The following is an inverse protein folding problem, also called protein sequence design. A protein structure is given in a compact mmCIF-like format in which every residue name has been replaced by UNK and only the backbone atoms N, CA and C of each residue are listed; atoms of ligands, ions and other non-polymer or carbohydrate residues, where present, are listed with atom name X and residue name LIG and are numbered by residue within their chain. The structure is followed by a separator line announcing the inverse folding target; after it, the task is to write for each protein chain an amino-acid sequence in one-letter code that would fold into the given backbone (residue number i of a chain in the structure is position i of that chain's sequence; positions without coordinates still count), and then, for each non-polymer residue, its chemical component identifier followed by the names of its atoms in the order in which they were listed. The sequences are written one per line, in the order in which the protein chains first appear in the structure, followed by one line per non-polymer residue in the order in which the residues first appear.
data_IF_433960648123
#
_entry.id   IF_433960648123
#
_cell.length_a   1.000
_cell.length_b   1.000
_cell.length_c   1.000
_cell.angle_alpha   90.00
_cell.angle_beta   90.00
_cell.angle_gamma   90.00
#
_symmetry.space_group_name_H-M   'P 1'
#
loop_
_entity.id
_entity.type
_entity.pdbx_description
1 polymer ?
#
# COMPACT_ATOMS: atom_id res chain seq x y z
N UNK A 1 -3.48 0.88 -10.53
CA UNK A 1 -2.18 1.27 -10.43
C UNK A 1 -2.32 2.64 -10.15
N UNK A 2 -1.70 3.85 -9.88
CA UNK A 2 -1.27 4.98 -9.56
C UNK A 2 -0.09 5.44 -9.65
N UNK A 3 -0.08 6.57 -9.66
CA UNK A 3 1.33 7.74 -9.84
C UNK A 3 0.79 8.99 -9.93
N UNK A 4 1.37 9.87 -9.50
CA UNK A 4 1.80 11.34 -9.89
C UNK A 4 2.76 11.92 -11.06
N UNK A 5 2.09 12.94 -11.49
CA UNK A 5 2.61 13.48 -12.43
C UNK A 5 2.98 15.23 -11.70
N UNK A 6 4.27 16.10 -11.48
CA UNK A 6 4.77 17.18 -10.86
C UNK A 6 5.72 17.68 -12.25
N UNK A 7 5.49 19.09 -12.77
CA UNK A 7 5.68 19.82 -13.80
C UNK A 7 7.33 19.91 -13.04
N UNK A 8 8.52 19.54 -13.63
CA UNK A 8 9.94 20.03 -13.46
C UNK A 8 9.87 21.61 -12.82
N UNK A 9 9.59 22.75 -13.55
CA UNK A 9 9.85 24.22 -13.26
C UNK A 9 8.77 24.20 -11.69
N UNK A 10 8.10 23.89 -11.76
CA UNK A 10 6.82 24.04 -10.01
C UNK A 10 7.82 23.49 -9.06
N UNK A 11 8.15 22.07 -9.36
CA UNK A 11 9.10 21.39 -8.32
C UNK A 11 10.39 22.07 -7.88
N UNK A 12 10.78 22.86 -9.01
CA UNK A 12 11.83 23.70 -8.58
C UNK A 12 12.05 24.43 -7.33
N UNK A 13 10.58 24.68 -7.24
CA UNK A 13 10.28 25.63 -5.87
C UNK A 13 10.47 25.05 -4.96
N UNK A 14 11.14 24.13 -5.01
CA UNK A 14 11.36 23.35 -3.22
C UNK A 14 12.58 23.64 -3.06
N UNK A 15 12.88 23.43 -1.56
CA UNK A 15 14.18 23.52 -0.79
C UNK A 15 14.50 22.72 -0.53
N UNK A 16 16.18 22.30 -1.03
CA UNK A 16 17.13 21.36 -0.48
C UNK A 16 17.59 21.77 0.88
N UNK A 17 17.11 21.23 2.28
CA UNK A 17 17.69 21.45 3.18
C UNK A 17 18.54 19.90 4.33
N UNK A 18 18.19 19.20 3.70
CA UNK A 18 19.42 17.85 3.23
C UNK A 18 20.05 17.27 2.59
N UNK A 19 20.95 16.45 3.27
CA UNK A 19 21.97 16.05 2.39
C UNK A 19 21.65 14.64 1.69
N UNK A 20 21.49 14.50 0.50
CA UNK A 20 21.47 13.37 -0.20
C UNK A 20 22.70 12.91 -0.63
N UNK A 21 23.01 10.85 -0.51
CA UNK A 21 23.69 10.71 -1.21
C UNK A 21 23.26 9.12 -1.75
N UNK A 22 24.41 8.79 -2.70
CA UNK A 22 24.20 7.21 -2.81
C UNK A 22 23.74 6.15 -1.89
N UNK A 23 22.67 5.31 -2.32
CA UNK A 23 22.51 3.78 -1.12
C UNK A 23 23.74 3.09 -0.95
N UNK A 24 24.17 2.47 -0.23
CA UNK A 24 25.21 2.19 0.08
C UNK A 24 24.31 0.76 0.95
N UNK A 25 24.96 -0.40 1.37
CA UNK A 25 24.69 -1.61 1.89
C UNK A 25 24.79 -1.29 3.51
N UNK A 26 25.53 -0.57 4.03
CA UNK A 26 25.33 -0.51 5.55
C UNK A 26 23.87 0.04 5.69
N UNK A 27 23.20 0.92 4.58
CA UNK A 27 21.64 1.77 4.91
C UNK A 27 20.76 0.78 5.27
N UNK A 28 20.97 -1.00 4.50
CA UNK A 28 20.03 -1.60 4.40
C UNK A 28 18.95 -1.81 6.05
N UNK A 29 19.76 -1.96 7.33
CA UNK A 29 18.84 -2.28 8.14
C UNK A 29 18.01 -1.09 8.57
N UNK A 30 18.44 0.29 8.24
CA UNK A 30 17.50 1.58 8.56
C UNK A 30 16.43 1.61 7.26
N UNK A 31 16.60 1.30 6.11
CA UNK A 31 15.73 1.26 4.99
C UNK A 31 14.23 0.36 5.19
N UNK A 32 14.81 -1.01 5.86
CA UNK A 32 14.05 -2.06 5.91
C UNK A 32 12.93 -1.37 7.65
N UNK A 33 13.87 -0.88 8.20
CA UNK A 33 13.06 0.12 9.29
C UNK A 33 11.77 0.81 8.86
N UNK A 34 12.37 1.36 7.89
CA UNK A 34 11.16 2.79 7.39
C UNK A 34 10.52 1.96 6.91
N UNK A 35 10.88 1.42 5.80
CA UNK A 35 9.72 0.93 5.02
C UNK A 35 9.32 -0.15 5.50
N UNK A 36 9.27 -1.00 6.88
CA UNK A 36 8.20 -1.59 8.01
C UNK A 36 7.41 -0.38 8.51
N UNK A 37 7.60 0.57 8.87
CA UNK A 37 6.83 1.60 9.70
C UNK A 37 6.03 2.59 8.81
N UNK A 38 6.36 2.50 7.20
CA UNK A 38 5.65 3.45 6.69
C UNK A 38 4.72 2.58 5.97
N UNK A 39 4.47 1.27 5.82
CA UNK A 39 3.67 0.42 5.35
C UNK A 39 3.07 -0.69 6.39
N UNK A 40 2.77 -0.38 7.29
CA UNK A 40 2.31 -0.65 8.56
C UNK A 40 1.11 -1.22 8.35
N UNK A 41 0.71 -0.55 7.92
CA UNK A 41 -1.05 -0.36 7.45
C UNK A 41 -1.59 -0.29 5.89
N UNK A 42 -0.38 -0.56 5.32
CA UNK A 42 -0.59 -1.16 4.09
C UNK A 42 -1.00 -2.31 3.54
N UNK A 43 -2.38 -2.57 2.83
CA UNK A 43 -2.35 -3.91 2.32
C UNK A 43 -1.70 -4.01 1.03
N UNK A 44 -1.24 -5.47 0.78
CA UNK A 44 -0.63 -6.33 -0.40
C UNK A 44 0.73 -5.42 -0.41
N UNK A 45 1.29 -4.61 0.42
CA UNK A 45 2.91 -4.61 0.23
C UNK A 45 3.53 -5.89 1.14
N UNK A 46 4.42 -6.09 -0.18
CA UNK A 46 5.07 -7.59 0.33
C UNK A 46 6.20 -6.86 1.72
N UNK A 47 6.31 -7.72 2.51
CA UNK A 47 7.50 -7.55 3.85
C UNK A 47 8.95 -8.05 3.38
N UNK A 48 9.92 -7.17 3.17
CA UNK A 48 11.34 -7.14 3.61
C UNK A 48 11.93 -7.39 4.18
N UNK A 49 12.32 -8.94 4.24
CA UNK A 49 13.29 -9.90 4.86
C UNK A 49 14.54 -9.86 5.29
N UNK A 50 15.06 -9.06 6.15
CA UNK A 50 15.92 -8.89 6.46
C UNK A 50 17.03 -9.72 6.08
N UNK A 51 17.24 -11.13 6.29
CA UNK A 51 17.69 -11.69 5.83
C UNK A 51 18.11 -12.18 4.34
N UNK A 52 17.13 -11.61 3.68
CA UNK A 52 16.66 -12.52 2.48
C UNK A 52 17.17 -10.72 1.17
N UNK A 53 16.84 -9.82 1.44
CA UNK A 53 16.70 -8.55 0.91
C UNK A 53 18.29 -7.94 1.49
N UNK A 54 18.63 -7.75 0.42
CA UNK A 54 19.71 -7.24 -0.51
C UNK A 54 20.09 -6.15 -0.94
N UNK A 55 18.93 -5.71 -2.30
CA UNK A 55 19.23 -4.57 -2.79
C UNK A 55 17.94 -4.38 -3.11
N UNK A 56 17.52 -3.25 -3.97
CA UNK A 56 16.63 -2.44 -5.07
C UNK A 56 16.87 -3.92 -6.14
N UNK A 57 16.00 -4.28 -6.93
CA UNK A 57 16.29 -5.18 -7.82
C UNK A 57 16.60 -4.78 -9.07
N UNK A 58 15.28 -3.16 -9.20
CA UNK A 58 14.38 -3.00 -10.61
C UNK A 58 13.99 -1.39 -10.39
N UNK A 59 13.89 -0.70 -11.13
CA UNK A 59 13.37 0.73 -11.06
C UNK A 59 11.39 0.55 -11.30
N UNK A 60 11.12 1.08 -12.40
CA UNK A 60 9.97 1.31 -12.64
C UNK A 60 9.34 0.10 -13.52
N UNK A 61 9.92 0.07 -14.25
CA UNK A 61 9.92 -1.59 -14.92
C UNK A 61 10.88 -3.09 -14.72
N UNK A 62 10.49 -4.11 -15.37
CA UNK A 62 11.21 -5.11 -15.22
C UNK A 62 12.78 -4.90 -16.33
N UNK A 63 13.14 -3.67 -16.77
CA UNK A 63 14.25 -3.85 -17.79
C UNK A 63 15.26 -2.56 -17.35
N UNK A 64 14.78 -1.79 -16.30
CA UNK A 64 15.22 -0.98 -15.64
C UNK A 64 16.09 -1.09 -14.46
N UNK A 65 16.77 -0.88 -14.24
CA UNK A 65 18.07 -1.13 -12.93
C UNK A 65 17.55 0.40 -12.12
N UNK A 66 17.47 0.04 -10.51
CA UNK A 66 16.97 0.89 -9.58
C UNK A 66 18.24 1.87 -9.25
N UNK A 67 17.83 3.23 -8.99
CA UNK A 67 18.55 4.10 -8.30
C UNK A 67 18.64 4.58 -7.32
N UNK A 68 18.98 3.92 -6.24
CA UNK A 68 19.02 4.50 -4.44
C UNK A 68 19.23 5.44 -3.91
N UNK A 69 19.27 6.42 -3.19
CA UNK A 69 19.48 7.50 -2.76
C UNK A 69 18.82 7.58 -0.89
N UNK A 70 20.07 7.82 -0.14
CA UNK A 70 19.16 8.12 1.06
C UNK A 70 19.51 9.41 1.63
N UNK A 71 18.91 10.63 2.21
CA UNK A 71 18.83 11.52 3.12
C UNK A 71 19.11 11.19 4.45
N UNK A 72 20.19 12.02 4.24
CA UNK A 72 21.25 12.50 5.75
C UNK A 72 20.32 13.36 6.48
N UNK A 73 20.47 13.63 8.00
CA UNK A 73 20.62 14.60 8.69
C UNK A 73 21.61 15.69 8.92
N UNK A 74 21.88 16.40 9.52
CA UNK A 74 23.27 17.08 9.97
C UNK A 74 24.28 16.47 11.13
N UNK A 75 24.01 15.39 11.57
CA UNK A 75 24.70 14.04 12.30
C UNK A 75 24.66 13.06 11.55
N UNK A 76 25.24 13.16 10.31
CA UNK A 76 24.91 12.00 9.56
C UNK A 76 24.41 10.86 9.64
N UNK A 77 23.21 10.93 10.14
CA UNK A 77 22.05 9.69 10.11
C UNK A 77 21.15 9.51 9.12
N UNK A 78 21.20 8.12 8.28
CA UNK A 78 19.69 8.08 7.47
C UNK A 78 18.85 8.44 7.83
N UNK A 79 17.73 9.20 7.42
CA UNK A 79 16.32 9.78 7.75
C UNK A 79 15.38 9.26 6.90
N UNK A 80 15.75 8.78 5.80
CA UNK A 80 14.97 8.58 4.69
C UNK A 80 15.74 7.97 3.46
N UNK A 81 15.26 7.22 2.78
CA UNK A 81 15.49 6.85 1.18
C UNK A 81 14.22 7.32 -0.10
N UNK A 82 14.73 6.87 -0.94
CA UNK A 82 14.07 7.15 -2.40
C UNK A 82 14.96 6.42 -3.35
N UNK A 83 13.92 5.89 -4.05
CA UNK A 83 14.70 4.88 -5.27
C UNK A 83 14.42 5.70 -6.46
N UNK A 84 15.08 6.08 -7.34
CA UNK A 84 14.78 6.39 -8.76
C UNK A 84 14.63 5.30 -9.96
N UNK A 85 14.24 5.54 -11.12
CA UNK A 85 14.85 4.66 -12.03
C UNK A 85 16.44 4.89 -12.59
N UNK A 86 17.43 3.93 -12.85
CA UNK A 86 18.43 4.45 -13.45
C UNK A 86 18.75 4.59 -15.14
N UNK A 87 18.15 5.90 -15.74
CA UNK A 87 18.23 6.46 -16.81
C UNK A 87 17.79 7.28 -17.16
N UNK A 88 18.75 8.11 -17.87
CA UNK A 88 18.46 9.38 -18.72
C UNK A 88 16.96 9.54 -19.27
N UNK A 89 16.25 8.91 -19.65
CA UNK A 89 15.15 8.99 -20.59
C UNK A 89 13.81 10.00 -19.60
N UNK A 90 14.07 9.31 -18.67
CA UNK A 90 12.44 10.04 -17.85
C UNK A 90 13.01 10.27 -16.24
N UNK A 91 12.34 11.24 -15.57
CA UNK A 91 12.82 11.20 -14.32
C UNK A 91 11.59 10.49 -13.03
N UNK A 92 11.77 9.05 -12.80
CA UNK A 92 10.92 8.39 -12.08
C UNK A 92 11.43 8.00 -10.81
N UNK A 93 9.75 8.27 -9.76
CA UNK A 93 10.14 7.75 -8.10
C UNK A 93 9.24 6.49 -8.06
N UNK A 94 10.32 5.71 -7.70
CA UNK A 94 9.45 4.19 -7.76
C UNK A 94 9.06 3.60 -6.39
N UNK A 95 10.22 4.28 -5.27
CA UNK A 95 9.71 3.80 -3.69
C UNK A 95 10.49 5.02 -3.07
N UNK A 96 9.81 4.84 -1.90
CA UNK A 96 10.24 6.24 -0.64
C UNK A 96 9.96 5.54 0.56
N UNK A 97 10.60 5.69 1.26
CA UNK A 97 10.69 5.82 2.77
C UNK A 97 11.31 6.80 4.06
N UNK A 98 10.67 6.83 4.80
CA UNK A 98 11.03 8.46 5.49
C UNK A 98 10.81 8.02 7.09
N UNK A 99 11.63 8.72 7.92
CA UNK A 99 11.28 9.01 9.25
C UNK A 99 10.07 9.65 9.62
N UNK A 100 10.22 10.83 9.30
CA UNK A 100 9.61 12.00 9.46
C UNK A 100 8.98 12.74 8.13
N UNK A 101 8.35 13.76 7.75
CA UNK A 101 8.04 14.57 6.36
C UNK A 101 8.72 15.46 6.36
N UNK A 102 10.10 16.06 6.87
CA UNK A 102 10.65 17.05 6.86
C UNK A 102 11.89 17.33 5.29
N UNK A 103 11.95 15.71 4.93
CA UNK A 103 12.83 15.34 4.28
C UNK A 103 12.08 15.81 2.64
N UNK A 104 11.14 15.83 2.61
CA UNK A 104 9.84 15.84 1.57
C UNK A 104 10.36 16.58 0.32
N UNK A 105 10.81 18.10 1.01
CA UNK A 105 11.32 19.27 -0.08
C UNK A 105 12.66 19.20 -0.56
N UNK A 106 13.16 18.32 0.19
CA UNK A 106 14.49 18.01 -0.62
C UNK A 106 14.59 16.93 -1.37
N UNK A 107 13.95 15.34 -1.11
CA UNK A 107 13.60 14.92 -2.20
C UNK A 107 12.82 15.62 -3.41
N UNK A 108 11.83 16.36 -3.33
CA UNK A 108 11.40 16.99 -4.66
C UNK A 108 12.43 17.87 -5.22
N UNK A 109 13.45 18.54 -4.48
CA UNK A 109 14.05 19.27 -5.15
C UNK A 109 15.60 18.62 -5.78
N UNK A 110 15.56 17.39 -5.37
CA UNK A 110 16.72 16.39 -5.79
C UNK A 110 16.25 15.75 -7.56
N UNK A 111 14.54 15.61 -7.02
CA UNK A 111 13.80 15.09 -8.40
C UNK A 111 13.81 16.12 -9.73
N UNK A 112 13.72 17.24 -8.94
CA UNK A 112 13.51 18.21 -10.28
C UNK A 112 14.57 18.77 -10.82
N UNK A 113 16.13 18.70 -9.95
CA UNK A 113 17.44 18.92 -10.37
C UNK A 113 17.59 17.76 -11.52
N UNK A 114 17.32 16.35 -11.40
CA UNK A 114 17.32 15.36 -11.98
C UNK A 114 16.81 15.42 -13.47
N UNK A 115 15.79 15.53 -13.39
CA UNK A 115 14.59 16.27 -14.34
C UNK A 115 15.26 17.20 -15.10
N UNK A 116 15.39 18.20 -14.44
CA UNK A 116 16.30 19.10 -15.20
C UNK A 116 17.28 19.25 -16.51
N UNK A 117 18.56 17.99 -15.38
CA UNK A 117 19.30 17.98 -16.28
C UNK A 117 19.30 17.01 -17.52
N UNK A 118 18.52 15.66 -17.39
CA UNK A 118 17.98 14.79 -18.39
C UNK A 118 16.93 15.90 -19.48
N UNK A 119 16.63 16.90 -18.91
CA UNK A 119 15.36 17.49 -19.70
C UNK A 119 14.16 17.42 -20.17
N UNK A 120 13.74 16.30 -18.86
CA UNK A 120 12.43 16.24 -18.44
C UNK A 120 11.68 17.17 -18.10
N UNK A 121 10.89 17.36 -19.09
CA UNK A 121 9.44 18.40 -18.40
C UNK A 121 8.38 17.77 -17.39
N UNK A 122 8.95 16.46 -16.75
CA UNK A 122 7.75 16.58 -15.70
C UNK A 122 8.68 15.41 -14.92
N UNK A 123 8.25 15.01 -13.71
CA UNK A 123 8.68 14.35 -12.63
C UNK A 123 7.40 13.02 -12.39
N UNK A 124 7.66 12.08 -12.83
CA UNK A 124 6.75 11.07 -12.55
C UNK A 124 6.96 10.09 -11.16
N UNK A 125 5.55 9.81 -10.29
CA UNK A 125 6.36 9.17 -9.04
C UNK A 125 4.84 8.14 -8.87
N UNK A 126 5.65 6.74 -8.98
CA UNK A 126 4.72 5.65 -8.52
C UNK A 126 4.19 5.65 -7.52
N UNK A 127 3.43 6.56 -7.17
CA UNK A 127 3.37 6.24 -5.37
C UNK A 127 1.55 6.21 -5.31
N UNK A 128 1.41 5.73 -4.15
CA UNK A 128 -0.25 5.69 -3.76
C UNK A 128 -1.14 7.42 -3.81
N UNK A 129 -2.15 7.69 -3.71
CA UNK A 129 -2.82 8.40 -3.94
C UNK A 129 -2.99 9.11 -2.54
N UNK A 130 -2.86 8.07 -1.46
CA UNK A 130 -2.82 8.59 0.01
C UNK A 130 -2.06 8.90 0.25
N UNK A 131 -0.46 8.55 -0.09
CA UNK A 131 0.39 8.36 0.78
C UNK A 131 1.33 9.76 0.91
N UNK A 132 1.89 10.06 2.34
CA UNK A 132 2.04 11.41 2.70
C UNK A 132 2.57 12.07 1.28
N UNK A 133 3.58 11.56 1.15
CA UNK A 133 4.22 12.38 -0.41
C UNK A 133 3.65 12.96 -1.24
N UNK A 134 2.80 11.99 -1.53
CA UNK A 134 1.82 12.10 -2.67
C UNK A 134 0.82 13.43 -2.48
N UNK A 135 0.03 13.34 -1.25
CA UNK A 135 -0.44 14.78 -0.34
C UNK A 135 0.71 16.15 -0.14
N UNK A 136 1.66 15.40 0.02
CA UNK A 136 2.83 16.78 0.12
C UNK A 136 2.61 17.51 -1.41
N UNK A 137 3.14 16.91 -2.62
CA UNK A 137 3.10 17.28 -3.40
C UNK A 137 2.04 17.98 -4.29
N UNK A 138 0.80 17.82 -3.88
CA UNK A 138 -0.20 18.50 -4.15
C UNK A 138 -0.19 20.30 -4.35
N UNK A 139 1.33 20.87 -3.77
CA UNK A 139 1.74 21.81 -3.40
C UNK A 139 2.37 22.68 -4.66
N UNK A 140 2.99 21.68 -5.28
CA UNK A 140 3.31 22.00 -6.53
C UNK A 140 2.94 21.67 -7.75
N UNK A 141 1.28 21.93 -7.50
CA UNK A 141 0.31 21.34 -9.14
C UNK A 141 0.54 20.12 -9.65
N UNK A 142 0.41 18.83 -8.65
CA UNK A 142 0.40 17.46 -8.95
C UNK A 142 -0.72 17.04 -9.42
N UNK A 143 -0.25 16.15 -10.67
CA UNK A 143 -1.82 15.93 -11.29
C UNK A 143 -1.84 13.87 -10.86
N UNK A 144 -2.92 13.45 -10.62
CA UNK A 144 -2.92 12.10 -10.13
C UNK A 144 -2.99 11.32 -11.08
N UNK A 145 -2.93 10.33 -11.98
CA UNK A 145 -3.48 9.21 -12.29
C UNK A 145 -3.70 8.22 -11.88
N UNK A 146 -4.98 7.40 -11.70
CA UNK A 146 -5.14 6.14 -11.46
C UNK A 146 -5.85 5.80 -12.38
N UNK A 147 -5.07 4.14 -12.86
CA UNK A 147 -5.64 3.15 -13.75
C UNK A 147 -6.09 2.07 -13.06
N UNK A 148 -6.88 1.58 -13.35
CA UNK A 148 -8.06 0.38 -12.66
C UNK A 148 -8.22 -0.47 -13.84
N UNK A 149 -6.97 -1.37 -14.31
CA UNK A 149 -7.59 -1.94 -15.09
C UNK A 149 -8.78 -3.36 -15.00
N UNK A 150 -9.01 -3.88 -15.73
CA UNK A 150 -10.11 -4.77 -15.93
C UNK A 150 -8.99 -6.32 -15.76
N UNK A 151 -8.73 -7.35 -15.03
CA UNK A 151 -8.05 -8.53 -15.32
C UNK A 151 -6.69 -8.06 -15.56
N UNK A 152 -6.00 -7.30 -15.24
CA UNK A 152 -4.35 -7.75 -15.28
C UNK A 152 -3.52 -6.75 -14.15
N UNK A 153 -2.22 -6.56 -13.91
CA UNK A 153 -1.87 -6.05 -13.15
C UNK A 153 -1.41 -7.02 -11.89
N UNK A 154 -1.01 -6.82 -10.75
CA UNK A 154 -0.91 -7.58 -9.69
C UNK A 154 -2.40 -8.24 -9.50
N UNK A 155 -2.13 -9.64 -9.74
CA UNK A 155 -3.72 -10.90 -9.43
C UNK A 155 -3.09 -11.68 -7.87
N UNK A 156 -4.20 -11.75 -7.50
CA UNK A 156 -4.18 -12.55 -6.56
C UNK A 156 -5.04 -13.77 -6.24
N UNK A 157 -4.78 -15.06 -5.40
CA UNK A 157 -5.46 -16.19 -5.10
C UNK A 157 -5.33 -16.38 -4.44
N UNK A 158 -6.63 -16.63 -3.42
CA UNK A 158 -6.47 -17.23 -1.87
C UNK A 158 -6.63 -18.93 -2.30
N UNK A 159 -5.46 -19.28 -1.96
CA UNK A 159 -4.71 -20.95 -2.19
C UNK A 159 -5.91 -21.65 -0.98
N UNK A 160 -6.20 -21.07 -0.01
CA UNK A 160 -6.89 -22.12 1.39
C UNK A 160 -7.22 -20.66 1.83
N UNK A 161 -8.63 -20.72 2.14
CA UNK A 161 -9.43 -19.40 2.35
C UNK A 161 -9.70 -19.58 3.81
N UNK A 162 -9.82 -21.11 4.42
CA UNK A 162 -9.44 -21.16 6.56
C UNK A 162 -8.53 -20.60 7.12
N UNK A 163 -6.72 -20.57 6.01
CA UNK A 163 -5.16 -20.47 6.76
C UNK A 163 -5.72 -19.00 6.40
N UNK A 164 -6.08 -18.29 5.57
CA UNK A 164 -6.05 -17.14 5.02
C UNK A 164 -6.82 -16.13 6.08
N UNK A 165 -7.84 -16.36 6.38
CA UNK A 165 -8.80 -15.52 7.47
C UNK A 165 -8.30 -16.23 8.54
N UNK A 166 -7.72 -16.89 8.85
CA UNK A 166 -6.99 -17.23 10.46
C UNK A 166 -5.73 -16.26 10.28
N UNK A 167 -4.77 -15.71 8.97
CA UNK A 167 -4.05 -15.10 8.83
C UNK A 167 -4.14 -14.00 9.04
N UNK A 168 -4.69 -13.63 9.22
CA UNK A 168 -5.50 -11.94 8.90
C UNK A 168 -5.99 -11.60 9.72
N UNK A 169 -6.29 -12.59 11.01
CA UNK A 169 -7.01 -12.33 11.88
C UNK A 169 -7.09 -10.98 13.31
N UNK A 170 -5.66 -10.88 13.55
CA UNK A 170 -4.83 -10.05 14.17
C UNK A 170 -4.89 -8.62 13.65
N UNK A 171 -5.36 -8.91 12.39
CA UNK A 171 -5.32 -7.51 11.69
C UNK A 171 -6.71 -6.73 11.43
N UNK A 172 -7.86 -7.66 11.12
CA UNK A 172 -9.40 -7.64 11.26
C UNK A 172 -9.62 -7.54 12.79
N UNK A 173 -9.22 -7.79 13.73
CA UNK A 173 -9.26 -7.54 15.43
C UNK A 173 -8.87 -5.98 15.60
N UNK A 174 -7.76 -5.55 15.01
CA UNK A 174 -6.98 -4.11 15.42
C UNK A 174 -7.97 -3.48 14.33
N UNK A 175 -8.58 -3.63 13.38
CA UNK A 175 -9.56 -2.89 12.92
C UNK A 175 -10.83 -2.36 13.72
N UNK A 176 -11.05 -3.53 14.38
CA UNK A 176 -12.77 -3.44 14.95
C UNK A 176 -12.64 -2.67 15.98
N UNK A 177 -11.29 -2.74 16.68
CA UNK A 177 -11.35 -2.01 17.96
C UNK A 177 -10.75 -0.52 17.87
N UNK A 178 -10.12 -0.30 16.60
CA UNK A 178 -10.36 1.12 16.25
C UNK A 178 -11.66 1.36 15.85
N UNK A 179 -12.52 1.14 15.90
CA UNK A 179 -13.68 1.64 15.17
C UNK A 179 -14.25 2.19 16.60
N UNK A 180 -15.02 3.08 16.33
CA UNK A 180 -15.56 3.68 17.63
C UNK A 180 -17.06 3.04 17.58
N UNK A 181 -17.61 2.82 16.23
CA UNK A 181 -19.07 2.39 16.58
C UNK A 181 -19.30 0.76 16.65
N UNK A 182 -18.02 -0.03 16.29
CA UNK A 182 -18.56 -1.37 16.27
C UNK A 182 -17.34 -2.25 17.30
N UNK A 183 -16.37 -1.22 17.85
CA UNK A 183 -15.60 -2.04 19.13
C UNK A 183 -16.62 -3.32 20.63
N UNK A 184 -17.60 -2.91 20.10
CA UNK A 184 -17.96 -3.49 20.99
C UNK A 184 -19.52 -4.38 20.33
N UNK A 185 -19.20 -4.47 19.23
CA UNK A 185 -19.77 -5.75 18.61
C UNK A 185 -19.50 -6.89 18.65
N UNK A 186 -20.60 -8.05 18.68
CA UNK A 186 -20.38 -9.02 19.00
C UNK A 186 -22.00 -9.74 17.93
N UNK A 187 -21.28 -11.13 17.73
CA UNK A 187 -21.56 -11.65 16.27
C UNK A 187 -20.94 -12.76 15.49
N UNK A 188 -22.03 -13.59 14.59
CA UNK A 188 -21.20 -14.12 14.06
C UNK A 188 -21.03 -13.78 12.16
N UNK A 189 -20.10 -14.11 11.43
CA UNK A 189 -20.05 -14.09 10.06
C UNK A 189 -19.75 -15.19 9.76
N UNK A 190 -20.45 -15.93 8.48
CA UNK A 190 -20.15 -17.08 7.60
C UNK A 190 -19.83 -16.54 6.36
N UNK A 191 -18.47 -16.45 5.63
CA UNK A 191 -17.78 -16.26 4.44
C UNK A 191 -17.96 -17.58 3.63
N UNK A 192 -18.15 -17.30 2.67
CA UNK A 192 -18.99 -18.49 1.84
C UNK A 192 -18.43 -18.07 0.44
N UNK A 193 -17.58 -19.06 -0.49
CA UNK A 193 -16.91 -19.06 -1.44
C UNK A 193 -16.86 -20.36 -2.40
N UNK A 194 -16.42 -20.15 -3.33
CA UNK A 194 -16.35 -21.17 -4.02
C UNK A 194 -14.93 -22.34 -3.52
N UNK A 195 -14.23 -22.13 -2.77
CA UNK A 195 -13.61 -22.73 -1.79
C UNK A 195 -13.78 -23.27 -0.54
N UNK A 196 -14.86 -22.94 -0.16
CA UNK A 196 -15.89 -23.35 0.76
C UNK A 196 -16.13 -22.26 1.98
N UNK A 197 -16.60 -22.51 3.26
CA UNK A 197 -17.14 -21.63 4.25
C UNK A 197 -16.65 -21.94 5.52
N UNK A 198 -16.52 -20.52 5.88
CA UNK A 198 -15.70 -20.17 7.25
C UNK A 198 -16.72 -19.70 7.87
N UNK A 199 -16.75 -19.44 9.22
CA UNK A 199 -17.63 -18.92 10.39
C UNK A 199 -16.28 -18.23 11.77
N UNK A 200 -16.45 -16.73 11.31
CA UNK A 200 -15.65 -16.03 12.41
C UNK A 200 -17.20 -15.95 13.20
N UNK A 201 -16.39 -15.84 14.54
CA UNK A 201 -16.91 -15.18 15.75
C UNK A 201 -16.42 -14.25 16.39
N UNK A 202 -16.87 -12.84 16.59
CA UNK A 202 -16.61 -11.32 16.44
C UNK A 202 -17.05 -11.26 18.24
N UNK A 203 -16.47 -11.04 18.98
CA UNK A 203 -16.71 -10.30 20.52
C UNK A 203 -16.24 -9.50 21.05
N UNK A 204 -16.77 -8.34 20.71
CA UNK A 204 -15.68 -7.04 21.41
C UNK A 204 -15.17 -6.85 20.89
N UNK A 205 -14.63 -6.78 19.46
CA UNK A 205 -13.32 -6.42 18.64
C UNK A 205 -12.28 -7.66 18.84
N UNK A 206 -12.38 -9.00 19.24
CA UNK A 206 -11.90 -10.09 19.39
C UNK A 206 -12.68 -11.02 18.26
N UNK A 207 -11.34 -11.77 17.49
CA UNK A 207 -12.14 -12.94 16.53
C UNK A 207 -11.44 -13.59 16.71
N UNK A 208 -12.49 -15.11 16.48
CA UNK A 208 -12.46 -16.68 16.68
C UNK A 208 -13.05 -17.45 15.68
N UNK A 209 -12.13 -18.55 15.07
CA UNK A 209 -12.82 -19.30 14.52
C UNK A 209 -13.93 -20.02 14.88
N UNK A 210 -14.65 -20.68 14.53
CA UNK A 210 -16.03 -21.59 15.35
C UNK A 210 -16.21 -22.36 13.90
N UNK A 211 -17.05 -23.55 14.35
CA UNK A 211 -17.69 -24.56 13.61
C UNK A 211 -19.36 -24.26 13.61
N UNK A 212 -19.50 -23.41 14.48
CA UNK A 212 -21.01 -22.70 15.17
C UNK A 212 -21.42 -21.83 14.05
N UNK A 213 -22.76 -22.46 13.57
CA UNK A 213 -23.50 -21.27 12.28
C UNK A 213 -24.57 -20.98 12.52
N UNK A 214 -25.09 -21.10 13.75
CA UNK A 214 -26.11 -20.78 14.66
C UNK A 214 -26.22 -18.75 14.44
N UNK A 215 -27.09 -18.36 14.33
CA UNK A 215 -27.90 -17.23 14.34
C UNK A 215 -26.25 -15.78 13.42
N UNK A 216 -26.04 -16.62 12.40
CA UNK A 216 -25.23 -15.55 11.66
C UNK A 216 -25.51 -15.25 11.05
N UNK A 217 -24.77 -13.69 10.52
CA UNK A 217 -24.63 -13.18 9.30
C UNK A 217 -24.06 -13.84 8.33
N UNK A 218 -24.72 -14.07 6.81
CA UNK A 218 -23.71 -14.31 5.76
C UNK A 218 -23.46 -13.24 4.78
N UNK A 219 -22.02 -13.61 4.06
CA UNK A 219 -21.53 -13.56 3.18
C UNK A 219 -21.21 -14.37 2.10
N UNK A 220 -21.72 -14.69 1.03
CA UNK A 220 -21.58 -15.20 0.09
C UNK A 220 -21.35 -14.75 -1.53
N UNK A 221 -19.72 -14.77 -2.08
CA UNK A 221 -19.17 -14.65 -2.94
C UNK A 221 -18.38 -15.13 -3.48
N UNK A 222 -18.04 -15.33 -5.30
CA UNK A 222 -16.73 -15.61 -5.75
C UNK A 222 -15.53 -15.32 -4.96
N UNK A 223 -14.77 -16.30 -4.65
CA UNK A 223 -13.31 -16.07 -4.52
C UNK A 223 -12.20 -14.97 -4.78
N UNK A 224 -12.65 -14.66 -6.46
CA UNK A 224 -11.69 -13.20 -6.68
C UNK A 224 -12.44 -12.25 -6.30
N UNK A 225 -13.78 -11.87 -5.84
CA UNK A 225 -14.39 -10.81 -5.09
C UNK A 225 -14.66 -10.73 -3.87
N UNK A 226 -14.05 -11.90 -3.16
CA UNK A 226 -13.57 -12.26 -1.31
C UNK A 226 -12.01 -11.08 -1.75
N UNK A 227 -11.10 -11.26 -2.31
CA UNK A 227 -9.75 -10.95 -2.50
C UNK A 227 -10.00 -9.68 -3.27
N UNK A 228 -10.60 -9.23 -3.66
CA UNK A 228 -11.03 -7.97 -4.12
C UNK A 228 -11.78 -6.95 -2.99
N UNK A 229 -12.05 -7.20 -2.30
CA UNK A 229 -12.76 -6.71 -0.78
C UNK A 229 -11.64 -6.67 0.00
N UNK A 230 -10.90 -7.96 0.30
CA UNK A 230 -9.96 -8.14 1.83
C UNK A 230 -9.01 -6.81 1.27
N UNK A 231 -8.32 -6.75 -0.15
CA UNK A 231 -7.37 -5.63 -0.65
C UNK A 231 -7.55 -4.43 -0.53
N UNK A 232 -9.07 -4.21 -0.41
CA UNK A 232 -9.68 -2.87 -0.36
C UNK A 232 -9.97 -2.32 -1.65
N UNK A 233 -9.68 -3.15 -2.69
CA UNK A 233 -10.04 -2.59 -4.00
C UNK A 233 -11.42 -2.21 -4.42
N UNK A 234 -12.76 -2.95 -3.85
CA UNK A 234 -13.93 -2.49 -4.10
C UNK A 234 -14.35 -2.43 -2.73
N UNK A 235 -15.58 -1.90 -2.41
CA UNK A 235 -15.67 -1.87 -1.16
C UNK A 235 -17.23 -2.70 -1.54
N UNK A 236 -17.55 -3.55 0.23
CA UNK A 236 -19.24 -4.02 -0.14
C UNK A 236 -19.69 -3.59 -0.48
N UNK A 237 -20.37 -2.74 -0.45
CA UNK A 237 -21.09 -1.74 -1.31
C UNK A 237 -21.50 -1.83 -2.96
N UNK A 238 -20.19 -1.73 -3.13
CA UNK A 238 -20.18 -2.01 -4.57
C UNK A 238 -20.15 -3.56 -5.15
N UNK A 239 -19.78 -4.37 -4.29
CA UNK A 239 -20.12 -5.89 -4.74
C UNK A 239 -21.57 -6.12 -4.31
N UNK A 240 -22.14 -5.81 -3.57
CA UNK A 240 -23.58 -6.67 -3.51
C UNK A 240 -24.66 -5.89 -4.25
N UNK A 241 -24.34 -5.28 -5.49
CA UNK A 241 -25.08 -5.17 -6.35
C UNK A 241 -24.55 -5.83 -8.07
N UNK A 242 -23.00 -6.93 -7.45
CA UNK A 242 -23.23 -7.73 -8.42
C UNK A 242 -24.11 -9.02 -8.33
N UNK A 243 -24.43 -9.95 -9.63
CA UNK A 243 -25.64 -10.73 -8.96
C UNK A 243 -25.38 -11.92 -8.32
N UNK A 244 -24.15 -12.36 -8.03
CA UNK A 244 -23.51 -13.89 -8.11
C UNK A 244 -22.97 -13.01 -6.31
N UNK A 245 -23.39 -11.86 -5.44
CA UNK A 245 -22.68 -11.63 -4.75
C UNK A 245 -24.16 -11.24 -3.51
N UNK A 246 -24.19 -11.84 -2.43
CA UNK A 246 -25.10 -12.33 -1.59
C UNK A 246 -24.71 -11.90 -0.20
N UNK A 247 -25.04 -11.30 0.77
CA UNK A 247 -25.05 -10.25 2.06
C UNK A 247 -26.37 -10.15 2.97
N UNK A 248 -26.20 -10.77 4.12
CA UNK A 248 -27.61 -10.21 5.36
C UNK A 248 -27.50 -9.54 5.40
N UNK A 249 -28.51 -8.96 6.08
CA UNK A 249 -29.00 -7.07 5.99
C UNK A 249 -28.11 -6.86 7.63
N UNK A 250 -28.01 -5.67 8.09
CA UNK A 250 -27.17 -5.18 9.10
C UNK A 250 -25.85 -5.68 9.22
N UNK A 251 -25.26 -6.25 8.27
CA UNK A 251 -23.46 -6.59 8.47
C UNK A 251 -22.97 -5.96 7.74
N UNK A 252 -22.92 -4.85 6.79
CA UNK A 252 -22.22 -4.02 5.55
C UNK A 252 -21.51 -3.03 6.68
N UNK A 253 -21.84 -2.49 7.62
CA UNK A 253 -21.26 -1.70 8.50
C UNK A 253 -20.02 -2.12 8.97
N UNK A 254 -19.96 -3.86 9.70
CA UNK A 254 -19.03 -4.81 10.41
C UNK A 254 -17.91 -5.23 8.79
N UNK A 255 -18.60 -5.35 8.23
CA UNK A 255 -17.50 -5.88 6.82
C UNK A 255 -16.86 -4.76 6.34
N UNK A 256 -17.24 -3.21 6.16
CA UNK A 256 -16.96 -2.04 6.09
C UNK A 256 -15.67 -2.04 6.42
N UNK A 257 -15.82 -2.16 7.94
CA UNK A 257 -14.90 -2.14 9.03
C UNK A 257 -13.65 -3.36 9.06
N UNK A 258 -14.26 -4.37 8.97
CA UNK A 258 -12.87 -5.48 8.63
C UNK A 258 -12.22 -5.03 7.36
N UNK A 259 -13.26 -4.70 6.13
CA UNK A 259 -12.49 -5.09 4.81
C UNK A 259 -12.39 -3.62 3.86
N UNK A 260 -12.08 -2.39 4.63
CA UNK A 260 -12.18 -1.30 4.17
C UNK A 260 -11.61 -0.69 2.72
N UNK A 261 -12.48 0.07 2.11
CA UNK A 261 -11.74 0.44 0.78
C UNK A 261 -10.60 0.86 0.89
N UNK A 262 -9.73 0.87 0.26
CA UNK A 262 -8.11 1.64 0.32
C UNK A 262 -7.48 1.64 -0.74
N UNK A 263 -6.04 1.88 -0.75
CA UNK A 263 -5.01 2.22 -1.86
C UNK A 263 -4.17 0.73 -1.54
N UNK A 264 -4.29 -0.25 -1.65
CA UNK A 264 -3.40 -1.35 -1.72
C UNK A 264 -1.78 -1.05 -2.51
N UNK A 265 -1.20 -1.40 -2.59
CA UNK A 265 0.04 -0.77 -3.20
C UNK A 265 1.41 -2.38 -3.48
N UNK A 266 2.14 -2.17 -4.35
CA UNK A 266 3.36 -3.01 -4.66
C UNK A 266 4.42 -2.42 -4.95
N UNK A 267 5.05 -1.51 -4.28
CA UNK A 267 6.33 -0.92 -4.61
C UNK A 267 6.71 -1.53 -5.46
N UNK A 268 7.31 -1.29 -6.78
CA UNK A 268 7.99 -1.50 -8.13
C UNK A 268 9.13 -2.17 -7.69
N UNK A 269 9.86 -1.86 -6.74
CA UNK A 269 11.42 -2.88 -6.42
C UNK A 269 10.69 -4.23 -6.51
N UNK A 270 10.16 -4.45 -5.38
CA UNK A 270 9.01 -5.89 -4.98
C UNK A 270 8.30 -6.71 -5.95
N UNK A 271 8.16 -6.10 -7.29
CA UNK A 271 7.29 -6.95 -8.18
C UNK A 271 8.24 -8.07 -8.37
N UNK A 272 8.13 -9.11 -9.08
CA UNK A 272 8.05 -10.30 -9.52
C UNK A 272 7.07 -10.63 -10.84
#
# INVERSE_FOLDING_TARGET
ETWIYLETEEAQAAVSTYQIRKFEKDDVPQILSFYAANNAERTGTPLRDETRWKKFKMGSNFRVDADPYVVMDKDDEVIGYFVCDDTEENCILCDIGFQDRTIFETIVRFLADRAKYIGAAQIQCHIPADHPFTIFCRRYGCRTHTNNPKNSSGMMRIINQSSTLKGISSELEKRLRRSADLSEWSGKLVISTDLGQNCLEIDRGSIAHTNSRANSFNLEMPQDKLIQLMMGRRSIEDLVIEPDVSVSEGIIPVLETLFPLSHPHVWWPDRF
#
